data_IF_547629230381
#
_entry.id   IF_547629230381
#
_cell.length_a   1.000
_cell.length_b   1.000
_cell.length_c   1.000
_cell.angle_alpha   90.00
_cell.angle_beta   90.00
_cell.angle_gamma   90.00
#
_symmetry.space_group_name_H-M   'P 1'
#
loop_
_entity.id
_entity.type
_entity.pdbx_description
1 polymer ?
#
# COMPACT_ATOMS: atom_id res chain seq x y z
N UNK A 1 -8.06 -48.16 2.80
CA UNK A 1 -6.08 -48.52 2.94
C UNK A 1 -5.38 -48.49 1.88
N UNK A 2 -4.21 -48.25 1.76
CA UNK A 2 -4.34 -46.64 0.61
C UNK A 2 -4.62 -45.88 0.27
N UNK A 3 -3.79 -44.63 1.69
CA UNK A 3 -3.00 -43.99 1.50
C UNK A 3 -2.73 -42.76 0.15
N UNK A 4 -3.15 -41.54 0.39
CA UNK A 4 -2.63 -40.53 0.67
C UNK A 4 -1.56 -40.35 -0.32
N UNK A 5 -1.46 -39.40 -1.28
CA UNK A 5 -0.51 -38.98 -2.12
C UNK A 5 -1.51 -37.93 -3.17
N UNK A 6 -1.71 -36.85 -2.55
CA UNK A 6 -2.22 -35.77 -3.85
C UNK A 6 -0.85 -34.76 -3.45
N UNK A 7 -0.13 -34.95 -4.00
CA UNK A 7 1.34 -34.11 -3.89
C UNK A 7 0.77 -32.60 -3.68
N UNK A 8 1.19 -31.84 -2.21
CA UNK A 8 1.80 -30.75 -2.61
C UNK A 8 2.89 -30.54 -3.44
N UNK A 9 3.18 -29.66 -4.61
CA UNK A 9 3.50 -29.31 -5.39
C UNK A 9 3.74 -27.55 -5.42
N UNK A 10 4.65 -27.25 -3.84
CA UNK A 10 4.77 -25.96 -3.74
C UNK A 10 5.65 -25.50 -4.64
N UNK A 11 5.77 -24.90 -5.88
CA UNK A 11 7.00 -24.74 -6.35
C UNK A 11 7.66 -23.34 -6.08
N UNK A 12 8.55 -23.93 -5.45
CA UNK A 12 9.26 -22.87 -4.76
C UNK A 12 10.16 -22.04 -5.52
N UNK A 13 9.79 -20.84 -6.23
CA UNK A 13 10.29 -19.65 -6.89
C UNK A 13 11.54 -19.75 -6.13
N UNK A 14 12.61 -19.25 -7.55
CA UNK A 14 13.52 -18.58 -7.22
C UNK A 14 13.28 -17.45 -7.31
N UNK A 15 13.81 -16.76 -6.27
CA UNK A 15 13.99 -15.39 -6.69
C UNK A 15 15.45 -14.64 -7.22
N UNK A 16 14.95 -14.00 -8.04
CA UNK A 16 15.97 -13.39 -8.98
C UNK A 16 17.21 -12.84 -8.00
N UNK A 17 18.54 -12.89 -8.63
CA UNK A 17 19.67 -12.17 -8.67
C UNK A 17 19.97 -10.98 -8.49
N UNK A 18 19.03 -10.16 -9.06
CA UNK A 18 18.80 -8.64 -9.42
C UNK A 18 17.37 -8.47 -9.36
N UNK A 19 17.08 -7.37 -8.60
CA UNK A 19 15.42 -6.41 -8.28
C UNK A 19 15.39 -6.03 -9.92
N UNK A 20 14.12 -6.25 -10.51
CA UNK A 20 13.85 -5.12 -11.61
C UNK A 20 12.51 -4.53 -10.66
N UNK A 21 12.52 -3.36 -10.54
CA UNK A 21 11.81 -2.40 -9.59
C UNK A 21 10.56 -2.33 -10.96
N UNK A 22 10.83 -2.26 -12.46
CA UNK A 22 9.47 -1.87 -13.35
C UNK A 22 8.49 -3.10 -12.80
N UNK A 23 8.90 -4.33 -12.58
CA UNK A 23 8.01 -5.72 -12.57
C UNK A 23 6.99 -5.92 -11.27
N UNK A 24 8.02 -5.49 -10.13
CA UNK A 24 7.58 -5.52 -8.81
C UNK A 24 6.90 -4.48 -8.19
N UNK A 25 7.00 -3.08 -8.66
CA UNK A 25 6.64 -1.89 -8.61
C UNK A 25 5.11 -2.16 -9.46
N UNK A 26 4.88 -2.40 -10.49
CA UNK A 26 3.52 -2.09 -11.13
C UNK A 26 2.31 -3.53 -10.70
N UNK A 27 3.05 -4.47 -10.66
CA UNK A 27 2.19 -5.37 -9.80
C UNK A 27 1.81 -4.98 -8.40
N UNK A 28 2.54 -4.53 -7.66
CA UNK A 28 2.63 -4.77 -6.45
C UNK A 28 1.35 -3.47 -6.40
N UNK A 29 1.42 -2.39 -6.93
CA UNK A 29 0.86 -1.07 -7.14
C UNK A 29 -0.79 -1.28 -7.67
N UNK A 30 -0.53 -2.40 -8.55
CA UNK A 30 -2.45 -3.17 -9.40
C UNK A 30 -2.97 -3.62 -7.96
N UNK A 31 -2.08 -4.78 -7.29
CA UNK A 31 -2.45 -5.68 -6.60
C UNK A 31 -2.93 -4.59 -5.43
N UNK A 32 -2.53 -3.93 -4.73
CA UNK A 32 -2.82 -2.85 -3.38
C UNK A 32 -4.08 -2.12 -4.09
N UNK A 33 -3.93 -1.37 -5.44
CA UNK A 33 -5.28 -1.27 -5.75
C UNK A 33 -6.84 -1.99 -5.94
N UNK A 34 -6.31 -2.94 -6.30
CA UNK A 34 -7.32 -3.73 -6.76
C UNK A 34 -8.19 -4.59 -5.42
N UNK A 35 -7.18 -5.16 -4.61
CA UNK A 35 -7.40 -5.28 -2.94
C UNK A 35 -8.35 -3.90 -2.20
N UNK A 36 -8.23 -2.69 -2.93
CA UNK A 36 -8.55 -1.84 -1.86
C UNK A 36 -7.50 -0.97 -0.48
N UNK A 37 -6.46 -1.33 -0.51
CA UNK A 37 -5.92 -1.23 0.82
C UNK A 37 -5.00 0.13 1.17
N UNK A 38 -5.34 1.22 -0.32
CA UNK A 38 -5.42 2.49 0.32
C UNK A 38 -7.03 2.92 0.87
N UNK A 39 -8.08 2.48 0.74
CA UNK A 39 -9.20 2.62 1.88
C UNK A 39 -8.92 2.66 3.15
N UNK A 40 -9.47 3.48 3.99
CA UNK A 40 -9.36 3.38 5.50
C UNK A 40 -10.37 1.83 5.77
N UNK A 41 -11.05 1.73 5.20
CA UNK A 41 -12.82 0.76 5.46
C UNK A 41 -11.92 -0.51 5.14
N UNK A 42 -10.94 -0.85 4.46
CA UNK A 42 -10.14 -2.33 4.50
C UNK A 42 -9.48 -1.99 5.66
N UNK A 43 -8.67 -1.39 6.08
CA UNK A 43 -8.46 -1.56 7.51
C UNK A 43 -9.01 -1.86 8.62
N UNK A 44 -9.99 -1.39 8.77
CA UNK A 44 -10.98 -2.08 9.46
C UNK A 44 -11.34 -3.54 9.30
N UNK A 45 -11.47 -3.96 7.90
CA UNK A 45 -11.98 -5.13 7.78
C UNK A 45 -11.06 -6.22 7.99
N UNK A 46 -9.51 -5.80 8.16
CA UNK A 46 -8.67 -6.49 8.03
C UNK A 46 -8.04 -6.34 9.97
N UNK A 47 -9.08 -5.97 10.63
CA UNK A 47 -8.71 -5.97 12.09
C UNK A 47 -7.65 -5.43 12.50
N UNK A 48 -6.72 -4.48 11.15
CA UNK A 48 -6.13 -3.40 11.25
C UNK A 48 -6.18 -2.14 12.45
N UNK A 49 -7.09 -2.25 12.25
CA UNK A 49 -8.09 -0.86 13.12
C UNK A 49 -9.49 -1.31 13.71
N UNK A 50 -9.28 -0.38 14.48
CA UNK A 50 -10.58 -0.43 15.33
C UNK A 50 -11.78 0.63 14.41
N UNK A 51 -12.64 0.13 14.61
CA UNK A 51 -14.10 1.12 13.94
C UNK A 51 -14.35 2.10 15.55
N UNK A 52 -14.64 3.27 14.81
CA UNK A 52 -14.31 4.59 15.54
C UNK A 52 -12.97 4.92 16.17
N UNK A 53 -12.22 4.39 15.74
CA UNK A 53 -10.65 4.75 16.28
C UNK A 53 -10.94 6.13 15.79
N UNK A 54 -9.79 7.39 16.41
CA UNK A 54 -9.46 8.63 16.04
C UNK A 54 -8.83 8.43 14.66
N UNK A 55 -9.16 8.93 13.80
CA UNK A 55 -8.06 8.93 12.29
C UNK A 55 -7.05 9.58 12.36
N UNK A 56 -6.28 9.08 11.23
CA UNK A 56 -5.07 10.00 11.33
C UNK A 56 -4.99 10.53 9.24
N UNK A 57 -5.63 11.71 9.14
CA UNK A 57 -5.30 11.84 7.82
C UNK A 57 -4.76 13.25 7.11
N UNK A 58 -3.76 12.94 6.00
CA UNK A 58 -3.28 13.61 5.39
C UNK A 58 -3.98 14.65 4.50
N UNK A 59 -4.31 15.86 3.75
CA UNK A 59 -5.18 16.20 2.98
C UNK A 59 -3.99 17.44 2.03
N UNK A 60 -3.86 16.67 1.12
CA UNK A 60 -3.04 17.60 0.08
C UNK A 60 -3.89 18.72 -0.38
N UNK A 61 -3.36 20.15 -0.36
CA UNK A 61 -4.09 21.14 -1.20
C UNK A 61 -4.24 20.78 -2.69
N UNK A 62 -5.31 21.16 -3.35
CA UNK A 62 -5.12 21.15 -4.92
C UNK A 62 -3.75 21.58 -5.45
N UNK A 63 -3.87 20.95 -6.64
CA UNK A 63 -2.39 21.13 -7.30
C UNK A 63 -2.03 22.45 -7.77
N UNK A 64 -1.39 23.01 -7.13
CA UNK A 64 -1.21 24.74 -8.24
C UNK A 64 -0.13 23.96 -9.52
N UNK A 65 -1.04 23.47 -10.02
CA UNK A 65 -0.61 23.10 -11.74
C UNK A 65 0.50 24.12 -12.77
N UNK A 66 1.32 24.46 -12.33
CA UNK A 66 2.29 25.77 -13.22
C UNK A 66 3.32 24.85 -14.20
N UNK A 67 3.74 23.59 -13.81
CA UNK A 67 5.16 22.82 -14.05
C UNK A 67 5.24 21.41 -13.93
N UNK A 68 6.01 20.82 -14.72
CA UNK A 68 6.22 19.15 -14.24
C UNK A 68 6.66 18.41 -12.75
N UNK A 69 6.01 17.47 -12.65
CA UNK A 69 6.77 17.21 -11.24
C UNK A 69 8.28 17.07 -11.05
N UNK A 70 9.24 17.74 -10.11
CA UNK A 70 10.51 17.31 -9.69
C UNK A 70 10.83 17.10 -8.76
N UNK A 71 11.67 16.57 -8.37
CA UNK A 71 12.58 15.77 -7.22
C UNK A 71 11.53 16.09 -5.92
N UNK A 72 11.02 17.76 -5.62
CA UNK A 72 10.31 18.23 -4.21
C UNK A 72 9.29 17.58 -4.10
N UNK A 73 8.56 17.75 -5.47
CA UNK A 73 7.44 16.56 -4.98
C UNK A 73 7.63 15.76 -4.34
N UNK A 74 8.55 15.04 -5.07
CA UNK A 74 8.67 13.30 -4.51
C UNK A 74 9.03 13.38 -3.03
N UNK A 75 9.40 13.93 -2.63
CA UNK A 75 10.21 14.05 -1.31
C UNK A 75 9.14 14.31 -0.24
N UNK A 76 8.43 15.46 -0.77
CA UNK A 76 6.84 15.96 -0.21
C UNK A 76 6.06 14.92 -0.05
N UNK A 77 5.91 13.76 -0.97
CA UNK A 77 4.71 12.72 -1.02
C UNK A 77 5.44 11.44 -0.20
N UNK A 78 7.00 11.68 -0.31
CA UNK A 78 7.44 10.17 0.25
C UNK A 78 7.46 10.36 1.78
N UNK A 79 7.60 11.63 2.83
CA UNK A 79 7.51 11.53 3.79
C UNK A 79 6.43 11.60 4.54
N UNK A 80 4.75 12.43 3.69
CA UNK A 80 3.64 11.86 3.84
C UNK A 80 3.39 10.58 3.86
N UNK A 81 3.70 9.64 2.97
CA UNK A 81 3.30 7.99 2.50
C UNK A 81 4.03 7.46 3.99
N UNK A 82 5.04 7.90 4.19
CA UNK A 82 5.79 7.21 5.29
C UNK A 82 4.63 7.55 6.89
N UNK A 83 4.49 8.86 7.34
CA UNK A 83 3.60 9.17 8.23
C UNK A 83 2.05 8.22 8.29
N UNK A 84 1.88 8.18 6.78
CA UNK A 84 0.65 7.13 6.52
C UNK A 84 0.51 5.70 7.10
N UNK A 85 2.03 5.33 6.38
CA UNK A 85 2.05 3.51 7.00
C UNK A 85 2.63 3.73 8.27
N UNK A 86 3.27 4.38 8.75
CA UNK A 86 3.71 4.30 10.58
C UNK A 86 2.23 4.50 11.01
N UNK A 87 1.41 5.54 10.95
CA UNK A 87 0.03 5.26 12.11
C UNK A 87 -0.73 4.30 11.38
N UNK A 88 -0.96 3.49 9.98
CA UNK A 88 -1.47 2.47 10.05
C UNK A 88 -0.75 1.53 10.45
N UNK A 89 0.41 1.28 10.73
CA UNK A 89 1.28 -0.18 11.37
C UNK A 89 0.69 0.36 13.51
N UNK A 90 0.53 1.31 13.41
CA UNK A 90 -0.04 2.01 14.72
C UNK A 90 -1.71 1.33 15.14
N UNK A 91 -2.09 1.16 14.48
CA UNK A 91 -3.21 0.48 14.15
C UNK A 91 -4.71 1.86 14.24
N UNK A 92 -3.82 3.18 13.54
CA UNK A 92 -4.60 4.44 13.52
C UNK A 92 -5.74 4.36 11.94
N UNK A 93 -6.73 4.18 12.14
CA UNK A 93 -7.31 4.26 10.63
C UNK A 93 -6.67 5.97 9.54
N UNK A 94 -6.14 5.26 8.24
CA UNK A 94 -5.53 5.98 7.45
C UNK A 94 -5.92 6.64 6.31
N UNK A 95 -6.10 7.79 5.97
CA UNK A 95 -6.41 8.19 4.99
C UNK A 95 -5.48 9.89 4.51
N UNK A 96 -4.88 9.15 2.92
CA UNK A 96 -3.79 10.36 2.18
C UNK A 96 -4.89 10.60 1.43
N UNK A 97 -5.42 12.17 1.11
CA UNK A 97 -6.27 12.43 -0.13
C UNK A 97 -5.38 13.32 -1.01
N UNK A 98 -5.48 12.65 -2.16
CA UNK A 98 -4.89 14.24 -2.94
C UNK A 98 -6.08 15.12 -3.80
N UNK A 99 -5.57 16.62 -3.60
CA UNK A 99 -6.10 17.54 -4.23
C UNK A 99 -6.67 17.40 -5.61
N UNK A 100 -7.78 17.90 -5.79
CA UNK A 100 -8.19 17.94 -7.23
C UNK A 100 -7.70 19.29 -7.96
#
# INVERSE_FOLDING_TARGET
MSDAQTKENQTQAEMPKAYDHHIVEEDLYTWWETNGYFRPEKQITLGQAKAGAKPFVIAMPPPNVTGALHLGHAITSSIEDMLIRYHRMLGDPTLWMPGT
#
